data_IF_108640056772
#
_entry.id   IF_108640056772
#
_cell.length_a   1.000
_cell.length_b   1.000
_cell.length_c   1.000
_cell.angle_alpha   90.00
_cell.angle_beta   90.00
_cell.angle_gamma   90.00
#
_symmetry.space_group_name_H-M   'P 1'
#
loop_
_entity.id
_entity.type
_entity.pdbx_description
1 polymer ?
#
# COMPACT_ATOMS: atom_id res chain seq x y z
N UNK A 1 13.74 8.10 -2.85
CA UNK A 1 13.18 8.66 -1.87
C UNK A 1 12.53 7.50 -0.47
N UNK A 2 12.00 6.51 -0.91
CA UNK A 2 11.70 5.24 0.12
C UNK A 2 12.25 5.32 1.31
N UNK A 3 13.80 4.82 1.01
CA UNK A 3 14.59 5.09 2.24
C UNK A 3 14.60 5.43 3.52
N UNK A 4 13.65 6.83 2.72
CA UNK A 4 13.64 8.00 4.32
C UNK A 4 12.09 7.41 4.83
N UNK A 5 11.50 6.87 4.50
CA UNK A 5 9.73 6.28 4.57
C UNK A 5 9.93 5.28 5.86
N UNK A 6 11.32 4.26 5.27
CA UNK A 6 11.20 3.17 5.88
C UNK A 6 11.95 3.19 6.99
N UNK A 7 13.14 3.76 6.88
CA UNK A 7 13.85 4.66 8.55
C UNK A 7 13.09 5.46 9.22
N UNK A 8 12.49 5.86 9.03
CA UNK A 8 11.19 6.39 10.31
C UNK A 8 9.79 5.59 10.07
N UNK A 9 10.45 4.05 9.67
CA UNK A 9 9.07 3.33 10.53
C UNK A 9 7.48 3.49 10.05
N UNK A 10 7.69 4.43 8.40
CA UNK A 10 6.53 4.71 8.21
C UNK A 10 5.74 3.77 6.96
N UNK A 11 6.70 3.01 6.06
CA UNK A 11 6.83 2.14 5.48
C UNK A 11 6.99 0.67 5.82
N UNK A 12 6.46 -0.21 5.56
CA UNK A 12 7.16 -1.48 5.56
C UNK A 12 7.65 -2.31 4.34
N UNK A 13 8.64 -3.66 4.20
CA UNK A 13 9.11 -3.65 2.96
C UNK A 13 8.92 -5.49 3.40
N UNK A 14 8.14 -6.17 2.65
CA UNK A 14 8.18 -7.59 2.23
C UNK A 14 8.71 -8.15 0.69
N UNK A 15 9.08 -9.47 0.99
CA UNK A 15 9.24 -10.09 -0.47
C UNK A 15 8.14 -9.95 -1.37
N UNK A 16 8.68 -10.17 -2.37
CA UNK A 16 7.39 -10.05 -3.68
C UNK A 16 7.39 -11.41 -3.47
N UNK A 17 6.13 -12.38 -3.22
CA UNK A 17 5.79 -13.42 -3.26
C UNK A 17 6.00 -14.38 -4.74
N UNK A 18 5.26 -13.53 -5.70
CA UNK A 18 5.30 -13.83 -7.26
C UNK A 18 6.94 -13.69 -8.11
N UNK A 19 7.47 -12.95 -7.35
CA UNK A 19 9.17 -12.61 -8.12
C UNK A 19 9.87 -11.91 -7.08
N UNK A 20 10.76 -13.22 -6.65
CA UNK A 20 11.77 -12.82 -5.61
C UNK A 20 12.88 -11.68 -6.12
N UNK A 21 12.86 -11.02 -7.31
CA UNK A 21 13.59 -9.61 -7.24
C UNK A 21 12.60 -8.51 -7.10
N UNK A 22 11.91 -8.88 -6.70
CA UNK A 22 10.84 -7.44 -6.37
C UNK A 22 10.63 -6.97 -4.38
N UNK A 23 10.59 -5.88 -4.37
CA UNK A 23 10.06 -6.27 -2.79
C UNK A 23 8.41 -5.38 -2.98
N UNK A 24 7.20 -5.40 -2.33
CA UNK A 24 6.37 -4.93 -1.85
C UNK A 24 6.26 -4.22 -0.58
N UNK A 25 5.97 -2.49 -1.01
CA UNK A 25 5.88 -1.60 0.07
C UNK A 25 4.44 -1.48 0.61
N UNK A 26 4.29 -1.25 1.86
CA UNK A 26 2.98 -1.22 2.51
C UNK A 26 3.18 -0.20 3.57
N UNK A 27 2.02 0.82 4.02
CA UNK A 27 1.87 1.62 4.52
C UNK A 27 1.82 0.27 6.17
N UNK A 28 2.58 1.64 7.17
CA UNK A 28 2.39 0.85 8.26
C UNK A 28 1.54 1.73 9.29
N UNK A 29 1.21 0.66 10.53
CA UNK A 29 0.49 2.00 11.28
C UNK A 29 0.82 3.22 12.12
N UNK A 30 2.31 3.38 11.74
CA UNK A 30 3.06 4.48 12.26
C UNK A 30 2.78 5.77 11.35
N UNK A 31 2.35 5.27 10.08
CA UNK A 31 1.97 6.16 8.93
C UNK A 31 0.81 6.66 9.27
N UNK A 32 -0.55 6.08 9.66
CA UNK A 32 -1.69 6.27 9.84
C UNK A 32 -1.87 6.85 11.46
N UNK A 33 -1.12 6.82 12.30
CA UNK A 33 -0.62 8.02 13.50
C UNK A 33 -0.10 9.32 13.11
N UNK A 34 0.69 8.88 12.35
CA UNK A 34 1.50 10.58 11.87
C UNK A 34 0.53 11.41 10.64
N UNK A 35 -0.56 10.73 10.06
CA UNK A 35 -1.40 10.97 9.54
C UNK A 35 -2.42 11.89 10.41
N UNK A 36 -2.65 11.57 11.82
CA UNK A 36 -3.46 11.85 12.84
C UNK A 36 -5.48 11.10 12.33
N UNK A 37 -4.67 9.64 11.83
CA UNK A 37 -6.26 9.30 11.26
C UNK A 37 -5.65 7.59 11.88
N UNK A 38 -7.19 6.84 12.22
CA UNK A 38 -7.21 5.27 13.00
C UNK A 38 -7.43 4.50 12.06
N UNK A 39 -7.81 4.67 10.74
CA UNK A 39 -8.25 3.13 9.83
C UNK A 39 -8.02 4.38 8.15
N UNK A 40 -8.09 3.25 7.35
CA UNK A 40 -7.44 3.37 6.12
C UNK A 40 -8.56 4.37 5.34
N UNK A 41 -9.66 4.01 5.83
CA UNK A 41 -10.94 4.49 5.12
C UNK A 41 -11.07 5.78 5.45
N UNK A 42 -10.36 6.62 6.59
CA UNK A 42 -10.51 8.29 6.47
C UNK A 42 -9.64 8.43 5.74
N UNK A 43 -8.99 8.14 4.85
CA UNK A 43 -8.32 8.64 3.84
C UNK A 43 -8.87 9.53 2.97
N UNK A 44 -8.86 10.68 2.19
CA UNK A 44 -9.12 11.57 1.33
C UNK A 44 -9.76 10.63 0.28
N UNK A 45 -11.33 10.68 -0.38
CA UNK A 45 -11.34 9.64 -1.83
C UNK A 45 -11.10 8.27 -1.41
N UNK A 46 -10.88 7.63 -0.07
CA UNK A 46 -10.53 6.15 -0.29
C UNK A 46 -11.90 4.93 -1.06
N UNK A 47 -13.30 5.40 -0.67
CA UNK A 47 -14.05 4.79 -1.47
C UNK A 47 -14.10 4.65 -2.61
N UNK A 48 -13.85 6.13 -3.40
CA UNK A 48 -13.66 6.38 -5.06
C UNK A 48 -12.88 5.01 -5.62
N UNK A 49 -11.20 5.40 -4.68
CA UNK A 49 -10.24 4.68 -5.12
C UNK A 49 -10.14 3.45 -5.04
N UNK A 50 -10.83 2.91 -3.69
CA UNK A 50 -10.91 1.58 -3.59
C UNK A 50 -11.74 0.48 -4.70
N UNK A 51 -12.71 1.25 -5.04
CA UNK A 51 -13.44 0.57 -6.51
C UNK A 51 -12.27 0.58 -7.57
N UNK A 52 -12.31 1.84 -7.92
CA UNK A 52 -10.70 1.59 -9.07
C UNK A 52 -9.93 0.78 -8.78
N UNK A 53 -9.39 0.47 -7.83
CA UNK A 53 -8.21 -0.50 -7.43
C UNK A 53 -8.55 -2.07 -7.51
N UNK A 54 -10.02 -2.08 -6.82
CA UNK A 54 -10.39 -3.41 -7.20
C UNK A 54 -10.35 -4.06 -9.09
N UNK A 55 -11.37 -3.13 -9.35
CA UNK A 55 -11.38 -3.39 -10.95
C UNK A 55 -9.89 -3.55 -11.55
N UNK A 56 -9.12 -3.18 -11.27
CA UNK A 56 -7.77 -3.03 -12.03
C UNK A 56 -7.38 -4.74 -11.92
N UNK A 57 -7.00 -4.78 -10.70
CA UNK A 57 -6.50 -6.23 -9.98
C UNK A 57 -7.56 -7.06 -10.85
N UNK A 58 -8.54 -6.69 -10.84
CA UNK A 58 -9.48 -8.63 -11.45
C UNK A 58 -8.81 -8.03 -13.24
N UNK A 59 -8.53 -7.60 -13.95
CA UNK A 59 -8.44 -7.31 -15.09
C UNK A 59 -6.55 -7.99 -15.20
N UNK A 60 -5.43 -7.83 -14.49
CA UNK A 60 -4.23 -8.06 -14.74
C UNK A 60 -4.11 -10.08 -14.06
N UNK A 61 -5.35 -9.94 -13.37
CA UNK A 61 -5.16 -11.86 -12.73
C UNK A 61 -5.65 -13.10 -14.02
N UNK A 62 -6.85 -12.12 -14.76
CA UNK A 62 -7.19 -13.24 -16.17
C UNK A 62 -6.13 -13.24 -17.01
N UNK A 63 -5.20 -12.62 -17.43
CA UNK A 63 -4.19 -12.58 -18.27
C UNK A 63 -2.35 -13.43 -17.93
N UNK A 64 -2.80 -14.17 -17.12
CA UNK A 64 -1.20 -14.60 -16.36
C UNK A 64 -1.59 -16.51 -16.21
#
# INVERSE_FOLDING_TARGET
MLRNLLVRGLIEREEDPKDKRGYIYRASINLYAHLGITRKEELPEYDDLSVITEKTLVSEVSDA
#
